data_IF_506643036954
#
_entry.id   IF_506643036954
#
_cell.length_a   1.000
_cell.length_b   1.000
_cell.length_c   1.000
_cell.angle_alpha   90.00
_cell.angle_beta   90.00
_cell.angle_gamma   90.00
#
_symmetry.space_group_name_H-M   'P 1'
#
loop_
_entity.id
_entity.type
_entity.pdbx_description
1 polymer ?
#
# COMPACT_ATOMS: atom_id res chain seq x y z
N UNK A 1 12.95 -11.13 12.29
CA UNK A 1 13.79 -9.57 12.09
C UNK A 1 13.28 -8.63 11.25
N UNK A 2 12.64 -7.61 11.70
CA UNK A 2 11.71 -6.69 10.53
C UNK A 2 13.26 -5.52 10.24
N UNK A 3 13.88 -5.57 8.92
CA UNK A 3 14.41 -5.03 8.24
C UNK A 3 14.20 -3.71 8.16
N UNK A 4 14.79 -2.85 8.34
CA UNK A 4 14.04 -0.82 8.50
C UNK A 4 13.69 -0.97 6.73
N UNK A 5 12.71 -1.07 6.42
CA UNK A 5 12.27 -0.61 5.19
C UNK A 5 11.92 1.19 5.00
N UNK A 6 12.91 1.30 4.25
CA UNK A 6 13.08 3.18 4.14
C UNK A 6 11.86 3.02 2.90
N UNK A 7 10.53 3.61 3.53
CA UNK A 7 9.02 4.22 2.58
C UNK A 7 9.93 5.94 2.42
N UNK A 8 9.62 5.89 1.22
CA UNK A 8 10.01 7.34 0.21
C UNK A 8 8.26 8.69 0.17
N UNK A 9 7.62 7.50 0.26
CA UNK A 9 6.84 8.48 -0.33
C UNK A 9 4.90 7.48 -0.01
N UNK A 10 3.99 8.43 0.00
CA UNK A 10 2.74 7.63 0.18
C UNK A 10 2.07 7.70 -0.91
N UNK A 11 1.05 6.84 -1.37
CA UNK A 11 0.03 6.68 -2.55
C UNK A 11 -1.15 6.60 -2.35
N UNK A 12 -1.80 7.44 -2.40
CA UNK A 12 -3.35 7.43 -2.71
C UNK A 12 -4.10 5.98 -3.43
N UNK A 13 -4.77 5.49 -2.54
CA UNK A 13 -5.57 4.05 -3.89
C UNK A 13 -6.74 3.77 -3.33
N UNK A 14 -7.66 4.79 -4.77
CA UNK A 14 -8.87 4.10 -4.14
C UNK A 14 -9.83 2.73 -5.11
N UNK A 15 -10.19 2.13 -3.61
CA UNK A 15 -10.40 0.64 -3.73
C UNK A 15 -11.60 0.65 -4.75
N UNK A 16 -11.32 -0.38 -5.22
CA UNK A 16 -12.70 -0.79 -6.34
C UNK A 16 -13.37 -1.72 -6.05
N UNK A 17 -14.54 -2.28 -7.12
CA UNK A 17 -14.87 -3.33 -6.37
C UNK A 17 -14.00 -4.55 -7.13
N UNK A 18 -13.65 -5.66 -5.65
CA UNK A 18 -12.86 -6.86 -6.14
C UNK A 18 -11.71 -6.66 -5.79
N UNK A 19 -11.19 -5.20 -5.60
CA UNK A 19 -10.19 -5.22 -4.63
C UNK A 19 -9.96 -6.03 -3.39
N UNK A 20 -9.07 -6.16 -2.50
CA UNK A 20 -8.30 -7.12 -1.60
C UNK A 20 -6.96 -6.38 -1.47
N UNK A 21 -6.43 -6.50 0.15
CA UNK A 21 -5.28 -6.02 0.63
C UNK A 21 -4.26 -6.95 0.06
N UNK A 22 -4.29 -7.97 -0.43
CA UNK A 22 -3.16 -8.81 -0.97
C UNK A 22 -2.82 -7.85 -2.52
N UNK A 23 -3.94 -7.93 -2.86
CA UNK A 23 -4.10 -7.38 -4.42
C UNK A 23 -3.51 -6.01 -4.73
N UNK A 24 -4.19 -5.17 -3.86
CA UNK A 24 -3.25 -3.68 -3.82
C UNK A 24 -1.95 -3.52 -3.74
N UNK A 25 -1.64 -4.47 -2.03
CA UNK A 25 -0.24 -4.61 -1.84
C UNK A 25 0.95 -4.76 -2.62
N UNK A 26 0.30 -6.20 -3.30
CA UNK A 26 1.27 -6.52 -4.33
C UNK A 26 1.17 -5.49 -5.85
N UNK A 27 0.55 -4.60 -6.06
CA UNK A 27 0.30 -3.49 -7.05
C UNK A 27 1.00 -2.80 -6.85
N UNK A 28 1.53 -2.28 -5.51
CA UNK A 28 2.67 -1.59 -5.25
C UNK A 28 3.73 -1.63 -4.83
N UNK A 29 4.18 -3.13 -4.92
CA UNK A 29 5.21 -3.80 -4.26
C UNK A 29 5.38 -3.23 -2.96
N UNK A 30 3.92 -3.17 -2.05
CA UNK A 30 3.85 -2.87 -0.14
C UNK A 30 3.34 -4.40 -0.37
N UNK A 31 3.52 -4.63 1.33
CA UNK A 31 2.52 -6.03 1.92
C UNK A 31 1.25 -5.49 2.61
N UNK A 32 0.41 -6.59 2.93
CA UNK A 32 -0.50 -6.60 3.41
C UNK A 32 -0.70 -5.55 4.67
N UNK A 33 0.58 -5.84 5.37
CA UNK A 33 0.27 -4.88 6.75
C UNK A 33 1.22 -4.18 6.72
N UNK A 34 2.05 -3.45 6.09
CA UNK A 34 2.09 -2.02 5.33
C UNK A 34 1.00 -1.18 5.40
N UNK A 35 -0.18 -1.77 4.66
CA UNK A 35 -1.70 -1.09 4.18
C UNK A 35 -2.25 -1.08 5.67
N UNK A 36 -2.07 -1.60 6.45
CA UNK A 36 -2.65 -2.37 7.80
C UNK A 36 -2.47 -0.95 8.71
N UNK A 37 -1.34 -1.10 8.82
CA UNK A 37 -0.38 -0.03 9.63
C UNK A 37 -0.31 1.13 9.22
N UNK A 38 -0.25 1.59 8.02
CA UNK A 38 -0.65 3.04 7.18
C UNK A 38 -2.16 3.31 7.39
N UNK A 39 -2.78 2.53 7.52
CA UNK A 39 -4.35 3.13 7.26
C UNK A 39 -5.08 2.84 8.83
N UNK A 40 -4.53 2.09 9.54
CA UNK A 40 -4.77 2.09 10.73
C UNK A 40 -6.42 1.00 10.65
N UNK A 41 -6.21 0.03 9.94
CA UNK A 41 -7.08 -0.99 9.53
C UNK A 41 -7.38 -2.09 10.67
N UNK A 42 -8.64 -1.96 11.07
CA UNK A 42 -9.07 -3.10 11.95
C UNK A 42 -9.84 -4.10 11.31
N UNK A 43 -10.32 -4.35 9.93
CA UNK A 43 -10.65 -5.42 9.43
C UNK A 43 -9.79 -5.42 7.78
N UNK A 44 -9.54 -6.72 7.31
CA UNK A 44 -8.89 -6.68 6.19
C UNK A 44 -9.98 -6.29 5.18
N UNK A 45 -11.57 -6.42 4.96
CA UNK A 45 -12.39 -6.49 3.90
C UNK A 45 -12.25 -5.03 3.90
N UNK A 46 -11.94 -4.85 2.06
CA UNK A 46 -11.80 -3.13 1.90
C UNK A 46 -13.10 -2.85 0.93
N UNK A 47 -13.91 -1.71 1.67
CA UNK A 47 -15.32 -1.46 0.98
C UNK A 47 -14.65 -0.37 0.01
N UNK A 48 -15.17 -0.64 -1.08
CA UNK A 48 -14.86 0.26 -3.02
C UNK A 48 -15.61 1.15 -2.32
N UNK A 49 -14.55 2.74 -3.17
CA UNK A 49 -14.81 4.24 -2.92
C UNK A 49 -13.82 4.62 -1.56
N UNK A 50 -13.23 3.78 -0.97
CA UNK A 50 -12.76 4.04 -0.03
C UNK A 50 -11.34 4.89 -0.36
N UNK A 51 -10.17 5.80 0.13
CA UNK A 51 -9.10 6.21 -0.18
C UNK A 51 -8.10 4.88 0.93
N UNK A 52 -7.25 4.35 0.00
CA UNK A 52 -6.20 3.55 0.87
C UNK A 52 -4.93 4.20 0.89
N UNK A 53 -4.52 4.46 1.52
CA UNK A 53 -3.12 5.20 1.65
C UNK A 53 -2.02 3.50 2.02
N UNK A 54 -0.79 3.57 0.90
CA UNK A 54 0.28 2.74 0.27
C UNK A 54 1.26 3.16 0.60
N UNK A 55 2.11 2.79 1.35
CA UNK A 55 3.72 3.29 1.29
C UNK A 55 4.19 2.57 0.77
N UNK A 56 5.11 3.01 -0.18
CA UNK A 56 6.05 2.76 -1.38
C UNK A 56 7.78 3.00 -0.49
N UNK A 57 8.15 1.73 -0.95
CA UNK A 57 9.96 2.21 -0.90
C UNK A 57 10.27 3.24 -1.45
N UNK A 58 11.85 3.86 -1.00
CA UNK A 58 12.79 4.47 -1.66
C UNK A 58 12.71 4.01 -3.36
N UNK A 59 13.54 2.56 -3.67
CA UNK A 59 13.41 1.77 -4.71
C UNK A 59 12.29 1.40 -5.40
N UNK A 60 11.00 1.73 -4.87
CA UNK A 60 9.92 1.12 -5.82
C UNK A 60 9.85 3.01 -6.54
N UNK A 61 9.35 4.00 -5.98
CA UNK A 61 9.36 5.10 -5.68
C UNK A 61 10.28 5.39 -7.20
N UNK A 62 11.85 5.65 -6.87
CA UNK A 62 12.61 5.87 -8.15
C UNK A 62 12.99 4.96 -8.77
N UNK A 63 12.29 4.19 -8.66
CA UNK A 63 12.41 3.20 -10.37
C UNK A 63 11.52 3.29 -10.99
N UNK A 64 10.06 3.32 -10.54
CA UNK A 64 9.07 3.24 -11.20
C UNK A 64 7.81 4.56 -10.98
N UNK A 65 7.92 5.49 -10.60
CA UNK A 65 6.90 6.63 -10.79
C UNK A 65 7.69 8.12 -11.07
N UNK A 66 9.25 8.25 -11.02
CA UNK A 66 9.91 9.23 -11.27
C UNK A 66 10.65 9.19 -12.64
N UNK A 67 10.62 9.09 -13.13
CA UNK A 67 11.04 8.70 -14.55
C UNK A 67 9.87 8.91 -15.47
#
# INVERSE_FOLDING_TARGET
>A
MYRRKHYAKLIAHIVRPGDTLKKVARQYHATPLDLIVANQLQHLELKPGTVLMVPVTKAYYEGHLRF
#
